data_IF_386064608534
#
_entry.id   IF_386064608534
#
_cell.length_a   1.000
_cell.length_b   1.000
_cell.length_c   1.000
_cell.angle_alpha   90.00
_cell.angle_beta   90.00
_cell.angle_gamma   90.00
#
_symmetry.space_group_name_H-M   'P 1'
#
loop_
_entity.id
_entity.type
_entity.pdbx_description
1 polymer ?
#
# COMPACT_ATOMS: atom_id res chain seq x y z
N UNK A 1 -6.83 21.81 2.48
CA UNK A 1 -7.86 20.56 2.55
C UNK A 1 -9.50 21.64 2.43
N UNK A 2 -10.31 20.85 2.05
CA UNK A 2 -11.79 21.65 2.28
C UNK A 2 -12.13 21.84 3.56
N UNK A 3 -13.20 22.36 4.08
CA UNK A 3 -13.90 22.68 4.62
C UNK A 3 -14.01 21.89 5.71
N UNK A 4 -14.77 20.94 4.81
CA UNK A 4 -14.94 19.52 5.72
C UNK A 4 -14.07 18.92 6.21
N UNK A 5 -12.59 18.62 5.50
CA UNK A 5 -11.58 18.08 6.11
C UNK A 5 -11.15 18.64 7.15
N UNK A 6 -11.31 19.89 7.32
CA UNK A 6 -10.48 20.52 8.71
C UNK A 6 -11.29 20.48 10.04
N UNK A 7 -12.41 20.72 9.70
CA UNK A 7 -13.88 20.23 10.59
C UNK A 7 -13.45 18.71 11.39
N UNK A 8 -13.57 17.89 10.15
CA UNK A 8 -13.17 16.33 10.71
C UNK A 8 -12.05 15.99 11.52
N UNK A 9 -10.92 16.73 11.13
CA UNK A 9 -9.38 16.83 11.37
C UNK A 9 -9.38 17.16 13.00
N UNK A 10 -10.31 18.32 13.06
CA UNK A 10 -10.82 19.45 14.70
C UNK A 10 -11.70 18.57 15.54
N UNK A 11 -12.84 17.47 14.84
CA UNK A 11 -13.46 16.54 16.37
C UNK A 11 -12.20 15.62 16.06
N UNK A 12 -11.26 15.42 15.42
CA UNK A 12 -10.45 13.85 15.79
C UNK A 12 -9.34 14.56 16.63
N UNK A 13 -8.67 15.86 16.78
CA UNK A 13 -8.41 16.15 18.20
C UNK A 13 -9.00 16.27 19.06
N UNK A 14 -10.14 17.22 19.28
CA UNK A 14 -10.91 16.74 19.96
C UNK A 14 -11.20 15.51 20.98
N UNK A 15 -11.05 14.35 20.07
CA UNK A 15 -11.27 12.86 20.56
C UNK A 15 -10.06 12.68 21.23
N UNK A 16 -8.54 13.45 21.34
CA UNK A 16 -7.71 13.14 21.61
C UNK A 16 -6.54 12.60 20.57
N UNK A 17 -6.99 12.32 19.10
CA UNK A 17 -5.92 12.20 18.85
C UNK A 17 -4.68 13.49 18.28
N UNK A 18 -3.63 13.46 18.47
CA UNK A 18 -2.45 13.57 18.05
C UNK A 18 -1.51 13.67 16.98
N UNK A 19 -1.58 14.71 16.04
CA UNK A 19 -1.07 14.26 14.36
C UNK A 19 -0.12 15.10 14.35
N UNK A 20 0.40 15.67 15.63
CA UNK A 20 1.92 16.70 15.57
C UNK A 20 3.61 15.36 15.63
N UNK A 21 2.64 14.50 16.22
CA UNK A 21 4.18 13.09 16.19
C UNK A 21 4.29 12.47 14.81
N UNK A 22 5.46 12.66 14.88
CA UNK A 22 5.54 11.59 13.42
C UNK A 22 4.80 9.61 13.46
N UNK A 23 4.04 9.11 12.88
CA UNK A 23 2.80 7.87 12.77
C UNK A 23 3.56 7.32 11.73
N UNK A 24 3.21 5.64 12.12
CA UNK A 24 3.55 5.41 10.77
C UNK A 24 1.75 3.91 11.21
N UNK A 25 1.23 4.34 10.15
CA UNK A 25 -0.04 3.30 10.30
C UNK A 25 0.26 2.03 9.74
N UNK A 26 -0.57 1.06 10.31
CA UNK A 26 -0.39 -0.36 9.86
C UNK A 26 -2.08 -0.74 9.72
N UNK A 27 -2.52 -1.47 8.87
CA UNK A 27 -3.43 -1.70 8.55
C UNK A 27 -3.73 -3.20 8.50
N UNK A 28 -4.76 -3.66 9.46
CA UNK A 28 -4.91 -5.00 9.39
C UNK A 28 -6.22 -5.08 8.90
N UNK A 29 -5.95 -6.54 7.90
CA UNK A 29 -7.70 -6.78 7.65
C UNK A 29 -7.95 -8.06 7.66
N UNK A 30 -8.93 -8.83 8.24
CA UNK A 30 -9.47 -9.78 8.84
C UNK A 30 -10.38 -10.64 7.94
N UNK A 31 -9.94 -11.94 7.85
CA UNK A 31 -10.76 -12.41 6.96
C UNK A 31 -10.99 -13.69 7.37
N UNK A 32 -12.72 -13.47 8.19
CA UNK A 32 -13.33 -14.62 8.92
C UNK A 32 -14.39 -14.37 9.13
N UNK A 33 -14.89 -15.86 8.84
CA UNK A 33 -16.90 -15.82 8.59
C UNK A 33 -17.70 -14.71 9.49
N UNK A 34 -18.55 -14.34 9.19
CA UNK A 34 -19.36 -13.40 10.13
C UNK A 34 -19.59 -13.56 11.33
N UNK A 35 -20.11 -14.95 11.89
CA UNK A 35 -20.64 -15.21 12.63
C UNK A 35 -19.42 -14.89 13.81
N UNK A 36 -18.23 -15.25 13.81
CA UNK A 36 -17.21 -15.31 15.07
C UNK A 36 -16.36 -13.33 14.55
N UNK A 37 -16.62 -13.12 13.99
CA UNK A 37 -16.04 -11.51 13.21
C UNK A 37 -15.96 -10.49 14.54
N UNK A 38 -17.05 -10.45 15.12
CA UNK A 38 -17.70 -9.44 16.70
C UNK A 38 -16.41 -9.63 17.60
N UNK A 39 -16.62 -10.98 18.04
CA UNK A 39 -15.85 -11.49 19.05
C UNK A 39 -14.61 -11.39 18.85
N UNK A 40 -14.14 -11.61 17.63
CA UNK A 40 -12.65 -12.03 17.31
C UNK A 40 -12.18 -10.53 17.27
N UNK A 41 -12.49 -9.62 16.67
CA UNK A 41 -12.37 -8.12 16.45
C UNK A 41 -12.04 -7.63 17.92
N UNK A 42 -13.11 -7.94 18.84
CA UNK A 42 -13.22 -7.21 20.17
C UNK A 42 -12.00 -7.42 20.63
N UNK A 43 -11.67 -8.90 20.63
CA UNK A 43 -10.30 -9.34 21.01
C UNK A 43 -9.05 -9.10 20.47
N UNK A 44 -9.03 -8.42 19.38
CA UNK A 44 -7.74 -7.95 18.20
C UNK A 44 -7.68 -6.56 18.77
N UNK A 45 -8.55 -5.77 18.88
CA UNK A 45 -8.49 -4.45 19.77
C UNK A 45 -8.00 -4.16 20.84
N UNK A 46 -8.25 -5.18 21.67
CA UNK A 46 -7.87 -5.03 22.92
C UNK A 46 -6.87 -5.46 23.01
N UNK A 47 -6.43 -6.39 22.56
CA UNK A 47 -4.62 -7.00 22.76
C UNK A 47 -3.74 -6.09 21.40
N UNK A 48 -4.11 -5.03 20.88
CA UNK A 48 -3.32 -4.33 19.88
C UNK A 48 -3.10 -2.92 20.67
N UNK A 49 -4.56 -3.07 21.88
CA UNK A 49 -4.08 -1.56 22.23
C UNK A 49 -3.09 -1.72 23.59
N UNK A 50 -2.28 -2.53 23.77
CA UNK A 50 -1.37 -3.58 24.92
C UNK A 50 -0.53 -3.46 24.22
N UNK A 51 0.42 -3.22 23.07
CA UNK A 51 0.73 -3.51 22.38
C UNK A 51 1.87 -2.39 22.97
N UNK A 52 3.24 -2.56 23.36
CA UNK A 52 4.13 -1.57 22.83
C UNK A 52 4.60 -0.63 21.75
N UNK A 53 4.86 0.61 21.40
CA UNK A 53 4.04 1.63 20.62
C UNK A 53 3.02 1.60 19.38
N UNK A 54 2.28 1.07 20.17
CA UNK A 54 0.70 1.73 19.01
C UNK A 54 0.24 2.45 19.71
N UNK A 55 -0.06 3.59 19.22
CA UNK A 55 -0.87 4.67 20.36
C UNK A 55 -2.37 4.64 20.09
N UNK A 56 -2.85 4.12 18.89
CA UNK A 56 -4.44 4.49 18.67
C UNK A 56 -4.43 2.94 18.01
N UNK A 57 -5.54 2.70 18.45
CA UNK A 57 -6.44 1.60 17.63
C UNK A 57 -7.19 1.71 17.14
N UNK A 58 -7.95 1.64 15.84
CA UNK A 58 -8.85 2.43 15.37
C UNK A 58 -9.92 1.34 14.49
N UNK A 59 -11.26 0.72 14.40
CA UNK A 59 -11.68 0.05 13.69
C UNK A 59 -12.35 1.15 12.28
N UNK A 60 -11.85 0.86 11.21
CA UNK A 60 -12.20 1.19 9.87
C UNK A 60 -13.41 0.99 9.36
N UNK A 61 -13.58 -0.17 9.29
CA UNK A 61 -14.68 -0.87 8.62
C UNK A 61 -14.98 -2.35 9.23
N UNK A 62 -15.79 -2.62 9.09
CA UNK A 62 -16.43 -4.08 9.69
C UNK A 62 -15.19 -5.47 10.13
N UNK A 63 -14.35 -5.53 9.29
CA UNK A 63 -12.96 -6.29 9.49
C UNK A 63 -11.53 -5.78 8.94
N UNK A 64 -11.61 -4.26 9.08
CA UNK A 64 -10.68 -3.43 9.06
C UNK A 64 -9.76 -2.70 10.00
N UNK A 65 -8.83 -2.91 10.66
CA UNK A 65 -8.63 -2.03 12.06
C UNK A 65 -7.17 -1.29 11.55
N UNK A 66 -7.05 0.11 11.89
CA UNK A 66 -5.99 0.59 11.86
C UNK A 66 -5.33 1.23 12.91
N UNK A 67 -3.71 0.51 13.14
CA UNK A 67 -2.94 0.89 14.17
C UNK A 67 -2.47 2.37 13.49
N UNK A 68 -2.11 3.21 14.45
CA UNK A 68 -1.27 4.23 14.59
C UNK A 68 0.28 3.98 15.42
N UNK A 69 1.22 3.28 14.73
CA UNK A 69 2.39 3.54 15.50
C UNK A 69 3.44 4.38 15.62
N UNK A 70 3.59 4.84 16.89
CA UNK A 70 4.77 5.65 17.46
C UNK A 70 6.38 4.51 16.56
N UNK A 71 7.56 5.58 16.63
CA UNK A 71 9.00 5.26 15.86
C UNK A 71 9.20 5.01 17.29
N UNK A 72 9.21 5.02 18.21
CA UNK A 72 10.09 4.86 19.69
C UNK A 72 10.52 3.20 19.63
N UNK A 73 10.21 2.74 18.94
CA UNK A 73 10.32 1.04 18.75
C UNK A 73 10.91 0.63 17.30
N UNK A 74 11.90 -0.36 17.24
CA UNK A 74 12.32 -1.06 16.16
C UNK A 74 10.82 -1.33 15.36
N UNK A 75 10.56 -1.29 14.33
CA UNK A 75 9.36 -1.61 13.41
C UNK A 75 8.79 -2.89 13.31
N UNK A 76 10.34 -3.89 13.17
CA UNK A 76 10.38 -5.38 13.43
C UNK A 76 9.58 -6.15 14.37
N UNK A 77 10.35 -5.12 15.94
CA UNK A 77 9.68 -5.69 17.09
C UNK A 77 8.12 -5.55 16.70
N UNK A 78 7.69 -4.53 16.66
CA UNK A 78 5.93 -4.40 16.46
C UNK A 78 5.29 -4.78 15.54
N UNK A 79 5.74 -5.01 15.00
CA UNK A 79 5.39 -5.60 13.73
C UNK A 79 5.35 -7.44 13.65
N UNK A 80 6.29 -7.74 14.89
CA UNK A 80 6.25 -9.47 15.08
C UNK A 80 5.35 -9.11 16.71
N UNK A 81 5.03 -8.43 17.03
CA UNK A 81 3.94 -7.96 18.16
C UNK A 81 2.87 -8.66 17.48
N UNK A 82 2.21 -7.69 16.40
CA UNK A 82 0.94 -7.67 15.65
C UNK A 82 0.90 -8.71 14.64
N UNK A 83 1.82 -9.89 14.42
CA UNK A 83 1.59 -11.28 13.74
C UNK A 83 1.62 -11.82 14.83
N UNK A 84 2.03 -11.84 16.11
CA UNK A 84 2.16 -12.94 16.74
C UNK A 84 0.82 -12.47 17.94
N UNK A 85 -0.18 -11.50 18.13
CA UNK A 85 -1.72 -11.40 17.96
C UNK A 85 -2.46 -11.63 17.10
N UNK A 86 -2.19 -11.91 15.97
CA UNK A 86 -3.01 -12.14 14.98
C UNK A 86 -3.26 -13.27 14.54
N UNK A 87 -1.96 -14.36 14.66
CA UNK A 87 -1.55 -15.80 14.34
C UNK A 87 -2.36 -16.43 15.38
N UNK A 88 -2.14 -16.41 16.98
CA UNK A 88 -3.15 -16.73 17.98
C UNK A 88 -4.54 -16.73 17.76
N UNK A 89 -4.79 -16.02 17.25
CA UNK A 89 -6.36 -15.75 17.14
C UNK A 89 -7.12 -15.98 15.87
N UNK A 90 -6.67 -15.92 14.67
CA UNK A 90 -6.62 -16.25 13.22
C UNK A 90 -5.89 -16.37 12.23
N UNK A 91 -6.12 -17.56 10.81
CA UNK A 91 -4.97 -17.87 10.16
C UNK A 91 -5.17 -17.61 9.14
N UNK A 92 -6.24 -16.23 8.48
CA UNK A 92 -6.24 -15.44 7.38
C UNK A 92 -6.32 -14.04 7.70
N UNK A 93 -5.45 -13.58 7.01
CA UNK A 93 -5.30 -12.01 7.62
C UNK A 93 -4.23 -11.01 6.51
N UNK A 94 -4.67 -10.09 6.32
CA UNK A 94 -3.16 -8.92 5.41
C UNK A 94 -2.86 -8.02 6.43
N UNK A 95 -1.54 -7.27 6.16
CA UNK A 95 -0.97 -6.75 6.91
C UNK A 95 -0.47 -5.67 5.43
N UNK A 96 -0.97 -4.47 5.44
CA UNK A 96 -0.58 -3.42 4.84
C UNK A 96 0.17 -2.29 5.40
N UNK A 97 1.50 -2.21 5.13
CA UNK A 97 2.34 -1.25 6.11
C UNK A 97 2.36 0.02 5.58
N UNK A 98 2.01 1.46 5.71
CA UNK A 98 2.31 2.86 5.12
C UNK A 98 3.36 3.09 5.14
N UNK A 99 3.52 4.01 4.97
CA UNK A 99 4.92 5.16 5.06
C UNK A 99 4.33 5.93 6.50
N UNK A 100 6.14 6.61 7.47
CA UNK A 100 5.98 7.50 7.88
C UNK A 100 5.37 8.52 7.74
N UNK A 101 4.42 9.06 8.62
CA UNK A 101 4.09 10.54 8.39
C UNK A 101 4.03 11.69 9.53
N UNK A 102 4.42 12.74 9.18
CA UNK A 102 4.74 13.39 10.31
C UNK A 102 3.30 14.76 10.36
N UNK A 103 2.49 14.71 9.45
CA UNK A 103 1.39 15.91 9.63
C UNK A 103 -0.08 14.88 9.13
N UNK A 104 -1.14 15.66 9.79
CA UNK A 104 -2.51 15.58 9.94
C UNK A 104 -2.67 15.08 8.25
N UNK A 105 -2.45 16.20 6.77
CA UNK A 105 -2.69 15.81 5.61
C UNK A 105 -1.77 14.13 5.21
N UNK A 106 -0.56 14.16 5.70
CA UNK A 106 0.13 12.85 5.22
C UNK A 106 0.07 11.33 5.73
N UNK A 107 -0.64 11.55 7.21
CA UNK A 107 -0.99 10.26 7.87
C UNK A 107 -2.18 9.63 7.02
N UNK A 108 -3.00 10.72 6.26
CA UNK A 108 -4.33 9.95 5.59
C UNK A 108 -3.92 9.84 3.93
N UNK A 109 -2.93 9.94 3.42
CA UNK A 109 -2.04 9.38 2.38
C UNK A 109 -1.35 8.03 2.68
N UNK A 110 -1.00 7.92 3.54
CA UNK A 110 0.11 6.83 4.38
C UNK A 110 -0.88 5.72 4.66
N UNK A 111 -2.14 6.30 5.64
CA UNK A 111 -3.30 5.38 5.34
C UNK A 111 -3.39 4.47 4.30
N UNK A 112 -3.99 5.38 3.40
CA UNK A 112 -4.51 5.06 1.86
C UNK A 112 -3.38 3.82 1.14
N UNK A 113 -2.10 4.38 1.51
CA UNK A 113 -1.02 3.54 1.16
C UNK A 113 -0.86 2.56 1.70
N UNK A 114 -0.86 2.45 3.16
CA UNK A 114 -0.92 0.67 3.58
C UNK A 114 -2.37 0.10 3.13
N UNK A 115 -3.73 0.74 2.97
CA UNK A 115 -4.69 -0.03 2.37
C UNK A 115 -4.50 -0.71 0.74
N UNK A 116 -3.64 0.13 0.06
CA UNK A 116 -3.49 0.01 -1.44
C UNK A 116 -2.70 -1.28 -1.47
N UNK A 117 -1.74 -1.35 -0.42
CA UNK A 117 -0.61 -2.44 -0.88
C UNK A 117 -1.21 -3.54 -0.35
N UNK A 118 -2.43 -4.15 0.79
CA UNK A 118 -2.71 -4.92 1.11
C UNK A 118 -3.73 -5.44 -0.37
N UNK A 119 -4.37 -4.53 -1.48
CA UNK A 119 -5.82 -5.09 -1.83
C UNK A 119 -4.46 -5.50 -3.30
N UNK A 120 -3.44 -4.86 -3.68
CA UNK A 120 -2.51 -4.98 -4.49
C UNK A 120 -1.37 -6.27 -4.29
N UNK A 121 -1.13 -6.45 -3.39
CA UNK A 121 -0.16 -7.77 -2.54
C UNK A 121 -0.78 -8.76 -2.75
N UNK A 122 -2.28 -8.98 -2.17
CA UNK A 122 -2.53 -10.01 -1.87
C UNK A 122 -3.12 -11.01 -3.48
N UNK A 123 -3.31 -9.71 -4.15
CA UNK A 123 -3.44 -10.35 -5.54
C UNK A 123 -1.83 -10.79 -6.41
N UNK A 124 -1.47 -10.14 -6.51
CA UNK A 124 0.09 -10.26 -7.04
C UNK A 124 0.78 -11.54 -6.39
N UNK A 125 0.88 -11.27 -4.64
CA UNK A 125 1.58 -11.99 -3.92
C UNK A 125 0.56 -12.83 -2.87
N UNK A 126 -0.43 -13.60 -3.21
CA UNK A 126 -1.01 -13.90 -2.30
C UNK A 126 -0.68 -15.03 -1.24
N UNK A 127 0.85 -15.72 -1.32
CA UNK A 127 1.14 -16.48 -0.45
C UNK A 127 1.81 -15.24 0.95
N UNK A 128 1.85 -14.10 0.70
CA UNK A 128 2.23 -13.96 1.75
C UNK A 128 1.23 -12.55 2.19
N UNK A 129 0.90 -12.76 3.95
CA UNK A 129 0.43 -11.83 4.69
C UNK A 129 0.54 -10.60 4.78
N UNK A 130 2.05 -10.01 4.81
CA UNK A 130 3.04 -8.79 5.03
C UNK A 130 3.26 -7.88 3.78
N UNK A 131 2.66 -6.91 3.61
CA UNK A 131 3.00 -6.13 2.85
C UNK A 131 3.32 -4.61 2.60
N UNK A 132 4.62 -4.37 2.53
CA UNK A 132 5.07 -2.79 2.39
C UNK A 132 5.13 -1.98 1.50
N UNK A 133 4.67 -0.88 1.57
CA UNK A 133 4.27 0.30 0.65
C UNK A 133 5.99 0.63 -0.25
N UNK A 134 7.32 0.46 0.13
CA UNK A 134 7.95 0.72 0.12
C UNK A 134 8.62 -0.39 -1.28
N UNK A 135 7.98 -1.85 -1.09
CA UNK A 135 7.97 -2.74 -1.82
C UNK A 135 6.96 -2.85 -3.24
N UNK A 136 5.92 -2.31 -2.26
CA UNK A 136 4.32 -2.48 -3.95
C UNK A 136 4.52 -1.09 -4.49
N UNK A 137 5.06 0.17 -3.96
CA UNK A 137 4.30 0.99 -4.65
C UNK A 137 4.55 1.46 -5.99
N UNK A 138 5.30 0.52 -6.49
CA UNK A 138 4.80 0.93 -8.13
C UNK A 138 4.07 0.06 -8.91
N UNK A 139 3.57 -1.00 -8.29
CA UNK A 139 2.48 -1.63 -8.51
C UNK A 139 1.44 -0.67 -8.19
N UNK A 140 0.99 -0.46 -7.16
CA UNK A 140 -0.06 0.37 -6.36
C UNK A 140 -0.10 1.26 -7.95
N UNK A 141 0.91 2.06 -8.21
CA UNK A 141 1.02 3.09 -9.01
C UNK A 141 0.37 2.74 -10.80
N UNK A 142 0.78 1.26 -11.12
CA UNK A 142 0.12 0.80 -11.70
C UNK A 142 -1.08 0.10 -11.84
N UNK A 143 -1.74 0.43 -10.99
CA UNK A 143 -3.46 -0.10 -10.82
C UNK A 143 -3.75 1.12 -10.36
N UNK A 144 -3.53 2.30 -9.82
CA UNK A 144 -4.33 3.62 -10.15
C UNK A 144 -4.09 4.27 -11.91
N UNK A 145 -3.39 3.56 -12.88
CA UNK A 145 -3.45 4.06 -14.37
C UNK A 145 -3.87 3.00 -14.65
N UNK A 146 -4.41 1.36 -14.56
CA UNK A 146 -5.00 0.68 -15.08
C UNK A 146 -6.48 1.14 -15.39
N UNK A 147 -6.77 2.04 -15.29
CA UNK A 147 -8.36 2.59 -15.56
C UNK A 147 -8.04 3.37 -16.65
N UNK A 148 -6.70 4.20 -17.14
CA UNK A 148 -6.18 5.49 -17.63
C UNK A 148 -6.23 5.01 -19.01
N UNK A 149 -7.38 5.76 -19.39
CA UNK A 149 -6.70 6.10 -20.97
C UNK A 149 -5.21 6.06 -21.63
N UNK A 150 -4.55 6.47 -21.36
CA UNK A 150 -3.07 6.26 -21.23
C UNK A 150 -2.58 4.89 -21.05
N UNK A 151 -2.97 4.41 -20.35
CA UNK A 151 -2.31 2.98 -20.09
C UNK A 151 -3.01 1.71 -20.74
N UNK A 152 -4.18 2.17 -21.50
CA UNK A 152 -4.86 1.36 -22.42
C UNK A 152 -4.81 1.56 -23.92
N UNK A 153 -3.95 3.00 -23.90
CA UNK A 153 -3.23 3.76 -25.30
C UNK A 153 -2.00 2.83 -25.42
N UNK A 154 -1.12 2.75 -24.07
CA UNK A 154 -0.06 1.91 -23.76
C UNK A 154 0.12 0.25 -24.51
N UNK A 155 -0.79 -0.14 -23.78
CA UNK A 155 -1.16 -1.62 -23.78
C UNK A 155 -1.55 -1.98 -25.25
N UNK A 156 -2.22 -1.11 -25.99
CA UNK A 156 -2.33 -1.29 -26.89
C UNK A 156 -1.30 -1.46 -28.02
N UNK A 157 -0.25 -0.46 -27.39
CA UNK A 157 0.14 0.25 -28.31
C UNK A 157 1.44 -1.19 -28.37
N UNK A 158 1.75 -1.77 -26.94
CA UNK A 158 2.88 -2.34 -26.83
C UNK A 158 2.02 -4.37 -27.42
N UNK A 159 0.71 -4.07 -27.41
CA UNK A 159 -0.10 -5.42 -28.30
C UNK A 159 0.40 -5.06 -29.85
N UNK A 160 0.23 -4.33 -30.43
CA UNK A 160 0.63 -4.27 -32.03
C UNK A 160 2.27 -4.30 -32.00
N UNK A 161 3.30 -3.97 -31.12
CA UNK A 161 4.54 -4.26 -31.04
C UNK A 161 4.72 -5.55 -30.88
N UNK A 162 4.22 -6.36 -29.98
CA UNK A 162 4.71 -7.91 -30.21
C UNK A 162 3.81 -8.78 -31.31
N UNK A 163 2.78 -7.91 -31.29
CA UNK A 163 2.35 -8.65 -33.05
C UNK A 163 2.87 -9.07 -33.98
N UNK A 164 3.93 -7.76 -34.08
CA UNK A 164 5.07 -8.28 -34.84
C UNK A 164 6.21 -8.28 -34.86
N UNK A 165 6.94 -8.12 -34.03
CA UNK A 165 8.19 -9.21 -33.19
C UNK A 165 7.94 -9.47 -31.77
N UNK A 166 8.29 -10.37 -30.87
CA UNK A 166 9.00 -10.60 -29.72
C UNK A 166 9.71 -11.47 -29.02
N UNK A 167 10.60 -10.87 -30.17
CA UNK A 167 12.40 -11.47 -30.29
C UNK A 167 13.30 -10.16 -29.45
N UNK A 168 14.46 -11.10 -29.43
CA UNK A 168 15.27 -10.22 -28.28
C UNK A 168 15.41 -9.00 -29.28
N UNK A 169 15.69 -8.74 -30.27
CA UNK A 169 15.85 -7.44 -30.76
C UNK A 169 14.96 -6.43 -30.68
N UNK A 170 13.51 -6.84 -30.44
CA UNK A 170 12.54 -5.58 -30.08
C UNK A 170 12.81 -5.22 -28.43
N UNK A 171 13.09 -6.17 -27.63
CA UNK A 171 13.66 -5.91 -26.47
C UNK A 171 14.94 -5.18 -26.53
N UNK A 172 15.73 -5.55 -27.02
CA UNK A 172 16.79 -4.44 -27.03
C UNK A 172 16.90 -3.03 -27.74
N UNK A 173 15.89 -2.79 -28.77
CA UNK A 173 15.23 -1.87 -29.29
C UNK A 173 14.68 -0.86 -28.19
N UNK A 174 13.83 -1.19 -27.52
CA UNK A 174 12.76 -0.76 -26.78
C UNK A 174 13.58 -0.42 -25.46
N UNK A 175 14.54 -1.32 -24.87
CA UNK A 175 15.58 -0.70 -23.75
C UNK A 175 16.46 0.45 -24.18
N UNK A 176 17.02 0.33 -24.98
CA UNK A 176 17.26 1.65 -25.81
C UNK A 176 16.79 2.71 -26.09
N UNK A 177 15.67 2.50 -26.50
CA UNK A 177 14.93 3.66 -26.81
C UNK A 177 14.15 4.25 -25.53
N UNK A 178 14.14 3.68 -24.52
CA UNK A 178 13.44 3.87 -23.33
C UNK A 178 14.83 4.82 -22.62
N UNK A 179 16.11 4.08 -22.89
CA UNK A 179 17.16 4.22 -22.08
C UNK A 179 17.35 6.16 -22.71
N UNK A 180 17.52 6.58 -23.95
CA UNK A 180 16.85 7.54 -24.68
C UNK A 180 15.66 8.35 -24.60
N UNK A 181 15.42 8.41 -23.89
CA UNK A 181 14.04 9.39 -23.26
C UNK A 181 13.22 9.39 -24.64
N UNK A 182 12.53 8.07 -24.73
CA UNK A 182 11.98 7.81 -26.29
C UNK A 182 12.50 9.32 -27.16
N UNK A 183 13.73 8.87 -27.55
CA UNK A 183 13.88 9.79 -28.89
C UNK A 183 14.55 8.75 -30.06
N UNK A 184 13.76 8.73 -31.19
CA UNK A 184 13.85 7.72 -32.35
C UNK A 184 15.37 7.60 -32.98
N UNK A 185 16.15 8.86 -32.86
CA UNK A 185 16.94 9.66 -33.57
C UNK A 185 18.50 9.11 -32.78
N UNK A 186 18.52 9.28 -31.39
CA UNK A 186 19.29 9.06 -30.69
C UNK A 186 19.52 7.61 -30.60
N UNK A 187 18.24 6.51 -30.43
CA UNK A 187 18.21 5.29 -30.46
C UNK A 187 18.44 4.30 -31.93
N UNK A 188 18.44 5.01 -32.97
CA UNK A 188 18.74 4.33 -34.44
C UNK A 188 20.28 4.49 -34.40
N UNK A 189 20.83 5.51 -34.04
CA UNK A 189 21.88 5.60 -34.00
C UNK A 189 22.54 4.49 -33.07
N UNK A 190 21.83 4.92 -31.67
CA UNK A 190 22.72 3.87 -30.61
C UNK A 190 22.83 2.47 -31.35
N UNK A 191 21.97 2.04 -31.88
CA UNK A 191 21.60 0.64 -32.52
C UNK A 191 22.20 0.08 -33.53
N UNK A 192 22.90 1.30 -34.82
CA UNK A 192 23.11 1.30 -35.70
C UNK A 192 22.44 0.60 -36.74
N UNK A 193 20.68 1.24 -36.62
CA UNK A 193 19.92 0.83 -37.60
C UNK A 193 19.00 1.58 -37.92
N UNK A 194 18.22 2.13 -39.19
CA UNK A 194 17.75 2.96 -40.01
C UNK A 194 16.43 3.64 -39.44
#
# INVERSE_FOLDING_TARGET
>A
ASPAEQEALHRLVELGFDFDTPLMPVVVTVQVEQHQLSEILSTLLREFSQLSGVRDVILLCSNEILLLNTLSESKETQLRGIEFVLSNQISHYHIGIGVQAGSAPDIREAIRFARSVIEVGSKVQPQRQIYYFREMAMLCLFRVLEDSYMVNFFINNIRQLLERDSGEVLLDTLSSFIANNAEPGKTSLQLGIH
#
